data_IF_274170805643
#
_entry.id   IF_274170805643
#
_cell.length_a   1.000
_cell.length_b   1.000
_cell.length_c   1.000
_cell.angle_alpha   90.00
_cell.angle_beta   90.00
_cell.angle_gamma   90.00
#
_symmetry.space_group_name_H-M   'P 1'
#
loop_
_entity.id
_entity.type
_entity.pdbx_description
1 polymer ?
#
# COMPACT_ATOMS: atom_id res chain seq x y z
N UNK A 1 12.82 -17.25 -9.65
CA UNK A 1 13.39 -16.81 -10.90
C UNK A 1 14.06 -14.95 -10.75
N UNK A 2 15.63 -14.66 -11.33
CA UNK A 2 15.89 -13.17 -11.42
C UNK A 2 14.80 -12.07 -11.63
N UNK A 3 14.62 -11.02 -11.58
CA UNK A 3 13.81 -10.17 -11.35
C UNK A 3 14.68 -9.52 -12.17
N UNK A 4 14.13 -9.27 -13.46
CA UNK A 4 14.94 -8.07 -14.49
C UNK A 4 15.12 -6.33 -13.56
N UNK A 5 16.41 -5.85 -13.46
CA UNK A 5 16.64 -4.69 -13.15
C UNK A 5 15.54 -3.92 -14.07
N UNK A 6 15.05 -3.07 -13.51
CA UNK A 6 13.62 -1.75 -13.52
C UNK A 6 12.24 -2.35 -13.96
N UNK A 7 12.46 -3.22 -13.27
CA UNK A 7 11.31 -4.05 -13.32
C UNK A 7 9.54 -3.46 -12.91
N UNK A 8 10.01 -2.53 -11.75
CA UNK A 8 9.26 -1.67 -11.46
C UNK A 8 9.51 -0.09 -11.65
N UNK A 9 8.53 0.51 -12.53
CA UNK A 9 9.64 1.76 -12.95
C UNK A 9 7.84 2.67 -12.09
N UNK A 10 8.47 3.56 -11.50
CA UNK A 10 7.50 4.72 -11.22
C UNK A 10 6.80 4.88 -11.92
N UNK A 11 4.98 4.61 -11.23
CA UNK A 11 3.60 4.91 -11.87
C UNK A 11 3.23 6.33 -11.67
N UNK A 12 2.20 6.42 -12.30
CA UNK A 12 1.19 7.24 -12.23
C UNK A 12 0.32 7.83 -10.72
N UNK A 13 0.52 8.56 -10.33
CA UNK A 13 0.02 8.62 -8.76
C UNK A 13 -0.82 9.35 -8.96
N UNK A 14 -1.85 10.15 -9.97
CA UNK A 14 -3.06 10.61 -9.56
C UNK A 14 -3.99 9.84 -10.16
N UNK A 15 -5.53 10.02 -9.48
CA UNK A 15 -6.39 8.86 -9.81
C UNK A 15 -7.26 10.12 -10.53
N UNK A 16 -8.46 8.79 -10.80
CA UNK A 16 -9.54 8.95 -11.28
C UNK A 16 -10.16 10.84 -10.85
N UNK A 17 -10.32 10.52 -9.54
CA UNK A 17 -11.53 10.93 -8.35
C UNK A 17 -10.35 12.37 -8.26
N UNK A 18 -9.49 12.71 -8.54
CA UNK A 18 -8.47 13.88 -8.46
C UNK A 18 -7.34 13.85 -7.23
N UNK A 19 -7.70 12.96 -6.81
CA UNK A 19 -6.22 12.07 -5.32
C UNK A 19 -5.24 11.77 -5.95
N UNK A 20 -4.16 12.02 -4.72
CA UNK A 20 -2.92 11.42 -5.51
C UNK A 20 -1.87 10.74 -4.25
N UNK A 21 -1.77 9.47 -4.68
CA UNK A 21 -0.44 8.58 -3.99
C UNK A 21 0.91 9.26 -3.58
N UNK A 22 1.49 8.72 -2.76
CA UNK A 22 2.90 9.32 -2.40
C UNK A 22 3.67 9.07 -3.72
N UNK A 23 3.96 7.40 -3.42
CA UNK A 23 4.85 6.97 -4.79
C UNK A 23 3.45 5.09 -5.06
N UNK A 24 3.97 4.91 -6.42
CA UNK A 24 3.06 3.62 -7.16
C UNK A 24 4.29 3.16 -7.61
N UNK A 25 4.87 2.11 -7.61
CA UNK A 25 5.58 1.22 -8.58
C UNK A 25 5.02 0.27 -9.30
N UNK A 26 4.45 0.20 -10.21
CA UNK A 26 4.09 -0.90 -10.91
C UNK A 26 5.30 -1.72 -11.97
N UNK A 27 4.74 -3.05 -11.75
CA UNK A 27 5.18 -3.99 -12.01
C UNK A 27 5.45 -3.97 -13.86
N UNK A 28 6.43 -4.11 -14.72
CA UNK A 28 5.90 -3.83 -16.30
C UNK A 28 6.51 -5.10 -16.84
N UNK A 29 6.72 -6.11 -15.94
CA UNK A 29 6.92 -7.61 -16.05
C UNK A 29 5.45 -8.55 -16.47
N UNK A 30 4.76 -8.50 -18.17
CA UNK A 30 3.69 -9.32 -18.12
C UNK A 30 4.30 -11.05 -18.19
N UNK A 31 4.06 -11.37 -16.84
CA UNK A 31 4.29 -12.97 -16.78
C UNK A 31 2.87 -13.46 -16.22
N UNK A 32 3.13 -14.71 -16.28
CA UNK A 32 1.81 -15.67 -16.11
C UNK A 32 1.23 -15.00 -14.58
N UNK A 33 2.03 -15.68 -13.92
CA UNK A 33 1.90 -14.63 -12.26
C UNK A 33 2.65 -13.15 -12.03
N UNK A 34 1.55 -12.27 -12.68
CA UNK A 34 1.90 -10.71 -12.80
C UNK A 34 2.27 -10.79 -10.96
N UNK A 35 3.09 -9.62 -11.26
CA UNK A 35 3.72 -9.13 -9.95
C UNK A 35 2.96 -7.74 -9.46
N UNK A 36 3.24 -7.93 -8.20
CA UNK A 36 2.13 -7.40 -7.31
C UNK A 36 2.90 -5.06 -7.31
N UNK A 37 1.92 -4.39 -7.67
CA UNK A 37 2.23 -2.92 -7.81
C UNK A 37 2.56 -2.74 -6.58
N UNK A 38 3.44 -1.79 -5.94
CA UNK A 38 4.36 -1.86 -4.90
C UNK A 38 3.26 -0.61 -4.76
N UNK A 39 2.14 0.29 -3.49
CA UNK A 39 2.12 1.44 -3.09
C UNK A 39 2.49 1.75 -1.89
N UNK A 40 3.19 2.70 -1.94
CA UNK A 40 4.17 3.36 -0.71
C UNK A 40 3.26 4.92 -0.55
N UNK A 41 2.93 4.97 0.88
CA UNK A 41 2.33 6.26 1.59
C UNK A 41 3.36 6.31 2.72
N UNK A 42 3.32 7.96 3.05
CA UNK A 42 3.96 8.53 3.96
C UNK A 42 3.35 9.04 4.59
N UNK A 43 3.31 8.62 5.94
CA UNK A 43 1.95 9.55 6.58
C UNK A 43 2.63 9.82 8.09
N UNK A 44 2.17 11.31 9.01
CA UNK A 44 2.65 11.96 9.38
C UNK A 44 2.35 11.11 10.95
N UNK A 45 0.94 10.84 11.05
CA UNK A 45 0.24 10.24 12.08
C UNK A 45 -0.54 9.14 11.42
N UNK A 46 -0.85 7.91 11.51
CA UNK A 46 -2.11 7.26 11.27
C UNK A 46 -2.96 6.98 11.64
N UNK A 47 -4.16 7.37 11.07
CA UNK A 47 -5.89 7.21 11.88
C UNK A 47 -6.69 6.49 10.72
N UNK A 48 -7.98 6.73 11.08
CA UNK A 48 -9.11 6.04 10.26
C UNK A 48 -8.93 6.52 9.22
N UNK A 49 -8.97 7.81 9.13
CA UNK A 49 -9.12 9.17 7.82
C UNK A 49 -8.13 8.32 7.27
N UNK A 50 -6.98 8.07 7.10
CA UNK A 50 -5.65 7.54 6.75
C UNK A 50 -5.70 6.52 6.42
N UNK A 51 -6.41 5.41 7.13
CA UNK A 51 -6.69 3.85 6.40
C UNK A 51 -7.63 4.23 5.29
N UNK A 52 -8.85 4.60 5.94
CA UNK A 52 -9.77 4.61 4.58
C UNK A 52 -9.26 5.54 3.07
N UNK A 53 -8.40 6.33 3.38
CA UNK A 53 -7.55 6.86 1.89
C UNK A 53 -6.77 5.90 1.49
N UNK A 54 -5.78 4.98 2.20
CA UNK A 54 -5.30 3.89 1.66
C UNK A 54 -5.98 2.98 1.07
N UNK A 55 -7.06 2.30 1.72
CA UNK A 55 -8.19 1.41 0.88
C UNK A 55 -8.84 1.90 -0.55
N UNK A 56 -8.57 3.05 -0.41
CA UNK A 56 -8.79 3.87 -1.76
C UNK A 56 -7.88 3.79 -2.82
N UNK A 57 -6.97 3.78 -2.36
CA UNK A 57 -5.63 4.04 -3.49
C UNK A 57 -5.28 2.75 -3.92
N UNK A 58 -5.37 1.65 -3.08
CA UNK A 58 -4.93 0.56 -3.36
C UNK A 58 -5.99 -0.08 -3.97
N UNK A 59 -7.30 0.77 -3.91
CA UNK A 59 -8.67 0.24 -5.11
C UNK A 59 -8.45 1.03 -6.14
N UNK A 60 -8.04 1.79 -6.28
CA UNK A 60 -7.46 1.94 -7.89
C UNK A 60 -6.74 1.83 -8.27
N UNK A 61 -5.25 1.37 -7.82
CA UNK A 61 -4.05 0.84 -8.11
C UNK A 61 -4.28 -0.54 -8.41
N UNK A 62 -5.50 -1.60 -7.98
CA UNK A 62 -5.94 -2.83 -8.28
C UNK A 62 -6.77 -2.17 -9.57
N UNK A 63 -7.69 -1.45 -9.88
CA UNK A 63 -8.64 -0.98 -10.54
C UNK A 63 -7.81 -0.73 -12.02
N UNK A 64 -6.55 -0.11 -11.64
CA UNK A 64 -5.38 -0.25 -12.67
C UNK A 64 -4.39 -0.73 -13.51
N UNK A 65 -3.96 -1.87 -12.30
CA UNK A 65 -3.03 -3.24 -12.94
C UNK A 65 -3.44 -4.36 -12.51
N UNK A 66 -5.01 -4.21 -12.27
CA UNK A 66 -6.05 -6.21 -12.11
C UNK A 66 -4.72 -7.05 -11.19
N UNK A 67 -3.87 -6.20 -9.79
CA UNK A 67 -3.36 -7.07 -9.34
C UNK A 67 -3.71 -6.64 -8.05
N UNK A 68 -3.96 -7.29 -6.96
CA UNK A 68 -4.02 -6.52 -5.63
C UNK A 68 -2.67 -6.15 -5.25
N UNK A 69 -2.20 -4.79 -4.84
CA UNK A 69 -1.42 -4.37 -4.47
C UNK A 69 -0.56 -4.28 -3.22
N UNK A 70 0.81 -4.62 -3.19
CA UNK A 70 1.54 -4.90 -1.83
C UNK A 70 1.38 -3.16 -1.37
N UNK A 71 0.85 -3.02 0.11
CA UNK A 71 1.05 -1.45 0.84
C UNK A 71 2.10 -1.34 1.44
N UNK A 72 2.94 -0.93 1.53
CA UNK A 72 3.70 -0.37 2.01
C UNK A 72 3.70 1.30 3.20
N UNK A 73 3.36 1.37 4.27
CA UNK A 73 3.13 2.72 4.78
C UNK A 73 4.50 3.28 5.63
N UNK A 74 5.10 4.53 6.08
CA UNK A 74 6.09 4.77 6.60
C UNK A 74 5.52 5.90 7.63
N UNK A 75 5.91 5.51 8.38
CA UNK A 75 5.04 6.26 9.96
C UNK A 75 5.73 7.26 10.07
N UNK A 76 5.65 9.16 9.92
CA UNK A 76 6.91 9.50 10.69
C UNK A 76 6.86 9.60 11.93
N UNK A 77 5.71 9.62 12.22
CA UNK A 77 5.24 10.55 14.15
C UNK A 77 4.86 9.21 15.18
N UNK A 78 3.77 8.63 14.86
CA UNK A 78 2.70 7.74 15.13
C UNK A 78 1.53 7.15 14.91
N UNK A 79 0.59 6.51 15.51
CA UNK A 79 -0.50 6.36 15.35
C UNK A 79 -1.22 7.65 15.81
N UNK A 80 -2.97 7.36 15.47
CA UNK A 80 -3.62 8.01 16.41
C UNK A 80 -3.51 8.16 17.96
N UNK A 81 -3.74 6.95 18.00
CA UNK A 81 -3.60 5.98 20.07
C UNK A 81 -3.13 4.77 19.68
N UNK A 82 -3.04 4.33 21.33
CA UNK A 82 -2.41 2.96 21.36
C UNK A 82 -3.50 2.11 20.44
N UNK A 83 -4.49 2.10 21.29
CA UNK A 83 -5.50 1.61 20.83
C UNK A 83 -5.77 1.05 19.39
N UNK A 84 -5.47 2.07 18.68
CA UNK A 84 -5.19 1.99 16.67
C UNK A 84 -4.04 1.08 16.43
N UNK A 85 -3.08 1.16 17.54
CA UNK A 85 -1.80 1.00 16.89
C UNK A 85 -1.73 -0.75 17.27
N UNK A 86 -2.38 -1.04 18.56
CA UNK A 86 -2.74 -2.94 18.25
C UNK A 86 -3.48 -3.24 17.55
N UNK A 87 -4.34 -2.57 16.83
CA UNK A 87 -5.05 -3.54 16.04
C UNK A 87 -4.24 -3.93 14.81
N UNK A 88 -2.57 -3.54 14.80
CA UNK A 88 -1.42 -4.20 13.84
C UNK A 88 -0.76 -5.17 14.78
N UNK A 89 -0.58 -5.93 13.83
CA UNK A 89 0.46 -7.17 14.65
C UNK A 89 2.17 -7.23 14.08
N UNK A 90 3.12 -7.77 14.42
CA UNK A 90 4.24 -7.36 14.64
C UNK A 90 4.47 -8.74 13.38
N UNK A 91 5.30 -7.95 12.35
CA UNK A 91 6.09 -9.11 11.76
C UNK A 91 6.48 -10.07 12.01
N UNK A 92 6.89 -11.52 11.34
CA UNK A 92 7.75 -12.31 11.60
C UNK A 92 9.20 -12.13 12.21
N UNK A 93 9.57 -11.14 11.54
CA UNK A 93 11.12 -11.07 11.08
C UNK A 93 11.50 -9.62 12.49
N UNK A 94 9.82 -9.36 12.97
CA UNK A 94 9.97 -7.84 14.47
C UNK A 94 10.34 -6.79 13.61
N UNK A 95 10.28 -6.52 12.43
CA UNK A 95 10.32 -4.99 11.71
C UNK A 95 9.71 -4.56 11.29
N UNK A 96 8.45 -4.84 10.87
CA UNK A 96 7.18 -4.39 10.52
C UNK A 96 6.08 -4.59 11.22
N UNK A 97 5.22 -3.66 11.20
CA UNK A 97 3.70 -3.54 11.73
C UNK A 97 2.61 -3.96 10.44
N UNK A 98 2.18 -5.27 10.56
CA UNK A 98 1.31 -6.20 9.63
C UNK A 98 -0.19 -5.86 10.05
N UNK A 99 -1.47 -5.48 9.22
CA UNK A 99 -2.63 -5.35 9.42
C UNK A 99 -3.25 -6.53 8.31
N UNK A 100 -4.22 -7.19 9.13
CA UNK A 100 -4.91 -8.22 7.88
C UNK A 100 -6.12 -7.12 7.16
N UNK A 101 -6.29 -6.82 5.52
CA UNK A 101 -7.11 -6.26 4.66
C UNK A 101 -8.43 -7.28 4.53
N UNK A 102 -8.61 -7.68 5.93
CA UNK A 102 -10.09 -8.62 5.16
C UNK A 102 -11.33 -7.96 6.02
N UNK A 103 -11.23 -7.14 6.82
CA UNK A 103 -12.41 -6.84 7.37
C UNK A 103 -12.48 -5.20 7.95
N UNK A 104 -11.83 -3.88 6.52
CA UNK A 104 -11.99 -2.74 6.98
C UNK A 104 -13.63 -2.54 6.73
N UNK A 105 -14.31 -3.16 6.22
CA UNK A 105 -16.05 -2.77 6.38
C UNK A 105 -16.90 -3.36 7.77
N UNK A 106 -16.66 -2.26 8.56
CA UNK A 106 -17.91 -2.25 9.81
C UNK A 106 -19.37 -3.00 9.53
#
# INVERSE_FOLDING_TARGET
ASIPANSYPIAQIEWADGSRSNVVYASSIETRESLPSILIELQYQVDQNFMLRLIKYASHTYIRYKVLPTVLVVVIKSFSSADFQREFTISRNGLLLEASCKSWVK
#
